data_IF_699331372007
#
_entry.id   IF_699331372007
#
_cell.length_a   1.000
_cell.length_b   1.000
_cell.length_c   1.000
_cell.angle_alpha   90.00
_cell.angle_beta   90.00
_cell.angle_gamma   90.00
#
_symmetry.space_group_name_H-M   'P 1'
#
loop_
_entity.id
_entity.type
_entity.pdbx_description
1 polymer ?
#
# COMPACT_ATOMS: atom_id res chain seq x y z
N UNK A 1 -16.92 -3.17 -25.86
CA UNK A 1 -18.51 -2.98 -25.34
C UNK A 1 -18.42 -1.17 -24.82
N UNK A 2 -18.77 -0.53 -25.55
CA UNK A 2 -18.98 1.09 -25.13
C UNK A 2 -20.01 1.12 -23.79
N UNK A 3 -19.81 1.73 -22.61
CA UNK A 3 -20.82 1.75 -21.75
C UNK A 3 -22.00 2.09 -22.44
N UNK A 4 -23.21 1.49 -22.23
CA UNK A 4 -23.96 1.72 -23.61
C UNK A 4 -25.46 1.96 -22.34
N UNK A 5 -26.04 2.47 -21.05
CA UNK A 5 -26.64 2.30 -20.26
C UNK A 5 -26.47 3.31 -19.35
N UNK A 6 -27.56 4.06 -19.03
CA UNK A 6 -27.67 5.28 -18.11
C UNK A 6 -26.84 4.65 -16.62
N UNK A 7 -25.87 5.17 -16.24
CA UNK A 7 -25.02 4.88 -14.88
C UNK A 7 -25.77 5.22 -14.16
N UNK A 8 -25.83 4.34 -12.75
CA UNK A 8 -26.72 3.81 -11.91
C UNK A 8 -25.50 4.39 -10.39
N UNK A 9 -25.36 4.93 -9.57
CA UNK A 9 -24.45 5.06 -8.55
C UNK A 9 -24.29 3.52 -7.83
N UNK A 10 -23.66 3.13 -7.88
CA UNK A 10 -23.70 1.97 -6.84
C UNK A 10 -22.89 2.11 -5.22
N UNK A 11 -22.35 2.84 -4.93
CA UNK A 11 -21.63 3.12 -3.83
C UNK A 11 -21.01 4.62 -3.30
N UNK A 12 -21.34 4.73 -2.47
CA UNK A 12 -20.54 6.47 -2.03
C UNK A 12 -19.91 6.14 -0.70
N UNK A 13 -18.29 6.59 -0.44
CA UNK A 13 -17.88 6.35 0.56
C UNK A 13 -17.57 7.85 0.99
N UNK A 14 -17.59 8.57 2.36
CA UNK A 14 -17.23 9.56 2.50
C UNK A 14 -16.30 9.63 3.87
N UNK A 15 -14.69 10.43 3.85
CA UNK A 15 -13.86 10.41 4.27
C UNK A 15 -13.42 11.94 4.60
N UNK A 16 -12.66 10.92 5.97
CA UNK A 16 -12.53 12.28 7.21
C UNK A 16 -11.87 13.24 7.02
N UNK A 17 -10.64 12.87 6.28
CA UNK A 17 -9.46 13.83 5.78
C UNK A 17 -9.25 13.84 4.02
N UNK A 18 -8.65 14.42 3.30
CA UNK A 18 -8.43 14.82 1.90
C UNK A 18 -7.95 13.37 1.46
N UNK A 19 -8.55 12.76 0.30
CA UNK A 19 -8.18 11.48 -0.32
C UNK A 19 -6.78 11.97 -0.97
N UNK A 20 -5.78 11.31 -1.14
CA UNK A 20 -4.72 11.54 -1.03
C UNK A 20 -4.60 10.72 -2.68
N UNK A 21 -4.31 9.06 -2.61
CA UNK A 21 -4.37 8.46 -4.03
C UNK A 21 -5.34 7.66 -3.58
N UNK A 22 -5.92 6.90 -4.77
CA UNK A 22 -6.85 6.08 -5.30
C UNK A 22 -5.82 4.72 -6.40
N UNK A 23 -6.01 3.58 -5.33
CA UNK A 23 -5.07 2.65 -6.19
C UNK A 23 -6.02 0.81 -6.39
N UNK A 24 -6.14 0.64 -7.45
CA UNK A 24 -6.62 -0.20 -8.01
C UNK A 24 -6.02 -1.89 -8.09
N UNK A 25 -6.63 -2.54 -7.31
CA UNK A 25 -5.78 -4.24 -7.56
C UNK A 25 -5.67 -4.66 -8.95
N UNK A 26 -4.91 -5.80 -9.26
CA UNK A 26 -5.20 -6.52 -10.56
C UNK A 26 -6.71 -7.57 -10.31
N UNK A 27 -7.32 -6.53 -9.18
CA UNK A 27 -8.62 -7.61 -9.47
C UNK A 27 -9.59 -6.46 -9.01
N UNK A 28 -10.47 -6.91 -8.33
CA UNK A 28 -12.26 -5.84 -8.05
C UNK A 28 -11.81 -5.02 -6.24
N UNK A 29 -10.59 -5.17 -5.98
CA UNK A 29 -10.48 -3.90 -4.70
C UNK A 29 -9.57 -2.49 -5.39
N UNK A 30 -10.39 -1.59 -4.32
CA UNK A 30 -9.99 -0.34 -4.21
C UNK A 30 -9.20 -0.09 -2.95
N UNK A 31 -7.87 0.48 -2.66
CA UNK A 31 -7.13 1.09 -1.88
C UNK A 31 -7.65 2.62 -1.99
N UNK A 32 -7.96 3.01 -1.00
CA UNK A 32 -7.89 4.48 -1.01
C UNK A 32 -6.94 5.15 0.36
N UNK A 33 -6.17 6.01 -0.49
CA UNK A 33 -5.23 6.97 1.01
C UNK A 33 -5.58 8.57 1.77
N UNK A 34 -5.98 8.27 2.78
CA UNK A 34 -6.69 9.49 3.06
C UNK A 34 -5.29 10.29 3.89
N UNK A 35 -4.64 11.34 4.05
CA UNK A 35 -3.51 11.95 4.27
C UNK A 35 -4.39 12.98 5.21
N UNK A 36 -3.75 13.12 6.55
CA UNK A 36 -4.11 14.35 7.77
C UNK A 36 -2.77 15.14 7.51
N UNK A 37 -2.28 16.35 6.57
CA UNK A 37 -1.21 16.97 6.71
C UNK A 37 -0.83 17.66 7.89
N UNK A 38 -1.67 18.03 8.67
CA UNK A 38 -1.04 19.21 9.88
C UNK A 38 -0.58 17.69 10.67
N UNK A 39 -1.35 16.77 11.06
CA UNK A 39 -0.91 15.78 11.55
C UNK A 39 0.36 14.67 11.50
N UNK A 40 0.32 15.01 9.78
CA UNK A 40 1.28 14.01 9.06
C UNK A 40 0.77 12.75 9.64
N UNK A 41 -0.30 12.29 9.11
CA UNK A 41 -0.46 10.81 9.10
C UNK A 41 -1.58 10.75 8.09
N UNK A 42 -1.35 8.96 7.63
CA UNK A 42 -1.68 8.24 6.46
C UNK A 42 -2.72 7.04 7.19
N UNK A 43 -4.05 6.82 6.39
CA UNK A 43 -4.70 6.37 6.88
C UNK A 43 -5.40 5.12 5.36
N UNK A 44 -5.59 4.18 5.66
CA UNK A 44 -5.60 3.06 4.42
C UNK A 44 -6.58 2.78 4.43
N UNK A 45 -8.12 2.43 3.69
CA UNK A 45 -8.99 1.73 3.30
C UNK A 45 -9.17 0.97 2.08
N UNK A 46 -9.99 -0.36 2.33
CA UNK A 46 -9.55 -1.04 1.12
C UNK A 46 -11.61 -1.55 0.77
N UNK A 47 -11.82 -1.54 -0.05
CA UNK A 47 -13.22 -2.15 -0.13
C UNK A 47 -12.78 -2.46 -1.96
N UNK A 48 -13.83 -3.51 -1.44
CA UNK A 48 -14.56 -4.62 -2.66
C UNK A 48 -15.32 -4.14 -3.89
N UNK A 49 -15.11 -3.77 -5.38
CA UNK A 49 -15.65 -3.04 -5.63
C UNK A 49 -16.83 -3.34 -5.87
N UNK A 50 -16.90 -4.63 -6.20
CA UNK A 50 -18.59 -5.25 -6.43
C UNK A 50 -19.25 -5.48 -5.41
N UNK A 51 -18.70 -5.24 -4.23
CA UNK A 51 -19.88 -5.49 -2.93
C UNK A 51 -20.15 -4.60 -2.13
N UNK A 52 -19.06 -3.55 -2.20
CA UNK A 52 -19.20 -2.46 -1.59
C UNK A 52 -18.54 -2.71 0.18
N UNK A 53 -17.95 -3.74 0.08
CA UNK A 53 -18.00 -4.42 1.20
C UNK A 53 -16.43 -3.94 2.12
N UNK A 54 -16.19 -3.08 2.94
CA UNK A 54 -14.89 -2.66 3.66
C UNK A 54 -14.10 -4.07 3.98
N UNK A 55 -12.81 -4.06 3.27
CA UNK A 55 -11.84 -5.31 3.28
C UNK A 55 -10.61 -4.39 4.93
N UNK A 56 -10.62 -3.15 4.48
CA UNK A 56 -9.95 -2.82 5.74
C UNK A 56 -10.33 -1.25 5.80
N UNK A 57 -10.20 -0.45 7.06
CA UNK A 57 -11.08 0.72 7.73
C UNK A 57 -10.09 1.03 8.21
N UNK A 58 -9.66 2.41 7.47
CA UNK A 58 -9.02 3.46 8.82
C UNK A 58 -7.55 3.06 9.07
N UNK A 59 -7.03 2.00 8.51
CA UNK A 59 -5.60 1.21 8.87
C UNK A 59 -4.60 2.43 8.56
N UNK A 60 -3.52 2.33 10.25
CA UNK A 60 -2.22 3.31 10.10
C UNK A 60 -1.32 1.85 10.36
N UNK A 61 0.00 2.03 9.21
CA UNK A 61 1.06 1.37 9.59
C UNK A 61 1.96 1.29 11.20
N UNK A 62 2.55 0.24 11.64
CA UNK A 62 3.03 0.29 12.99
C UNK A 62 3.91 1.74 13.31
N UNK A 63 4.61 2.03 12.81
CA UNK A 63 5.27 2.94 12.34
C UNK A 63 3.77 4.48 12.04
N UNK A 64 3.38 5.03 12.60
CA UNK A 64 2.55 6.28 13.04
C UNK A 64 3.14 7.54 12.15
N UNK A 65 4.30 7.45 11.38
CA UNK A 65 4.99 8.23 10.84
C UNK A 65 4.49 7.98 9.38
N UNK A 66 4.20 9.06 8.60
CA UNK A 66 3.93 8.77 6.72
C UNK A 66 4.38 7.52 6.45
N UNK A 67 3.24 6.57 5.81
CA UNK A 67 3.78 5.96 5.15
C UNK A 67 3.15 6.17 3.54
N UNK A 68 3.18 4.50 2.88
CA UNK A 68 2.99 5.07 1.28
C UNK A 68 2.54 3.29 0.88
N UNK A 69 1.94 3.01 -0.13
CA UNK A 69 2.09 2.21 -0.57
C UNK A 69 2.65 1.88 -2.05
N UNK A 70 3.33 0.77 -1.88
CA UNK A 70 4.44 0.69 -3.59
C UNK A 70 3.79 0.00 -4.26
N UNK A 71 2.92 -1.32 -4.01
CA UNK A 71 1.98 -2.36 -4.44
C UNK A 71 0.82 -3.04 -4.04
N UNK A 72 -0.02 -3.05 -4.97
CA UNK A 72 -1.21 -3.58 -4.17
C UNK A 72 -1.71 -4.90 -5.02
N UNK A 73 -1.57 -5.61 -4.53
CA UNK A 73 -1.84 -7.26 -5.33
C UNK A 73 -2.05 -8.42 -4.60
N UNK A 74 -2.83 -8.87 -5.32
CA UNK A 74 -3.85 -10.57 -5.04
C UNK A 74 -4.21 -10.76 -3.26
N UNK A 75 -5.01 -9.42 -2.70
CA UNK A 75 -4.99 -8.69 -1.86
C UNK A 75 -4.57 -8.47 -0.96
N UNK A 76 -3.36 -8.48 -1.16
CA UNK A 76 -2.34 -8.49 0.03
C UNK A 76 -1.55 -6.18 -0.63
N UNK A 77 -1.26 -5.92 0.41
CA UNK A 77 -0.73 -4.78 0.61
C UNK A 77 1.17 -4.46 0.65
N UNK A 78 1.57 -3.64 0.24
CA UNK A 78 3.23 -3.57 0.10
C UNK A 78 3.02 -2.06 0.63
N UNK A 79 3.31 -2.14 1.95
CA UNK A 79 3.33 -0.36 2.41
C UNK A 79 5.16 0.20 2.21
N UNK A 80 5.31 0.92 2.46
CA UNK A 80 6.59 1.66 2.57
C UNK A 80 6.25 2.80 4.02
N UNK A 81 7.68 3.03 4.97
CA UNK A 81 7.48 4.03 5.28
C UNK A 81 8.56 5.01 4.95
N UNK A 82 9.14 6.62 5.78
CA UNK A 82 9.86 7.41 5.77
C UNK A 82 10.76 7.46 6.28
N UNK A 83 12.42 7.41 5.96
CA UNK A 83 13.38 7.46 7.33
C UNK A 83 13.35 8.73 7.82
N UNK A 84 12.92 9.85 7.17
CA UNK A 84 12.54 10.98 8.10
C UNK A 84 11.48 11.43 7.79
N UNK A 85 10.62 12.66 9.00
CA UNK A 85 9.43 13.54 8.06
C UNK A 85 10.75 14.46 7.25
N UNK A 86 9.64 14.34 5.96
CA UNK A 86 10.03 16.05 5.14
C UNK A 86 10.92 15.08 3.67
N UNK A 87 11.54 14.40 4.29
CA UNK A 87 12.14 13.29 2.92
C UNK A 87 11.82 12.65 2.54
N UNK A 88 12.05 12.27 1.19
CA UNK A 88 10.98 11.31 0.45
C UNK A 88 11.94 10.34 0.04
N UNK A 89 13.08 9.54 1.27
CA UNK A 89 13.21 8.31 1.07
C UNK A 89 12.64 7.33 1.45
N UNK A 90 12.02 6.60 1.06
CA UNK A 90 10.90 5.43 1.89
C UNK A 90 12.08 4.46 2.40
N UNK A 91 11.92 3.95 3.11
CA UNK A 91 12.21 3.08 4.41
C UNK A 91 11.38 1.72 5.27
N UNK A 92 11.53 0.62 4.72
CA UNK A 92 11.01 -0.92 5.63
C UNK A 92 10.13 -0.98 4.52
N UNK A 93 9.99 -2.16 4.24
CA UNK A 93 8.85 -3.00 3.21
C UNK A 93 8.35 -3.81 4.22
N UNK A 94 6.50 -3.62 4.36
CA UNK A 94 5.56 -3.91 4.93
C UNK A 94 4.89 -5.06 4.08
N UNK A 95 4.64 -6.10 4.28
CA UNK A 95 3.51 -7.19 3.52
C UNK A 95 2.45 -7.42 4.38
N UNK A 96 1.03 -6.55 4.20
CA UNK A 96 0.02 -6.52 5.04
C UNK A 96 -1.09 -7.57 4.09
N UNK A 97 -1.64 -9.06 4.65
CA UNK A 97 -2.63 -9.21 4.27
C UNK A 97 -3.77 -9.08 4.50
N UNK A 98 -4.62 -8.80 3.64
CA UNK A 98 -6.05 -8.36 4.18
C UNK A 98 -7.30 -9.23 4.41
N UNK A 99 -6.73 -10.95 3.96
CA UNK A 99 -7.50 -11.98 4.68
C UNK A 99 -7.27 -12.20 6.02
N UNK A 100 -5.89 -12.43 6.22
CA UNK A 100 -5.27 -12.88 7.73
C UNK A 100 -5.31 -11.36 8.68
N UNK A 101 -5.89 -10.21 8.35
CA UNK A 101 -5.57 -8.91 8.47
C UNK A 101 -4.28 -9.00 9.44
N UNK A 102 -3.19 -9.30 8.98
CA UNK A 102 -1.89 -9.10 9.44
C UNK A 102 -0.55 -8.74 8.75
N UNK A 103 0.15 -9.00 9.34
CA UNK A 103 1.46 -8.51 8.52
C UNK A 103 2.35 -10.21 7.86
N UNK A 104 2.46 -10.49 7.22
CA UNK A 104 2.76 -11.87 6.36
C UNK A 104 4.51 -11.75 7.19
N UNK A 105 5.31 -10.40 6.50
CA UNK A 105 6.59 -10.22 6.94
C UNK A 105 6.93 -8.71 6.43
N UNK A 106 7.78 -8.42 7.08
CA UNK A 106 8.92 -7.02 7.64
C UNK A 106 10.24 -7.16 7.20
N UNK A 107 10.69 -5.98 6.22
CA UNK A 107 12.00 -5.65 6.03
C UNK A 107 12.62 -4.02 6.28
N UNK A 108 12.51 -4.05 7.81
CA UNK A 108 12.77 -2.08 8.46
C UNK A 108 13.76 -1.62 7.88
N UNK A 109 14.70 -2.42 7.27
CA UNK A 109 15.91 -1.50 6.45
C UNK A 109 16.11 -1.79 4.97
N UNK A 110 15.11 -1.93 4.80
CA UNK A 110 15.11 -2.22 3.02
C UNK A 110 14.34 -1.01 2.55
N UNK A 111 14.64 -0.64 1.01
CA UNK A 111 13.36 0.55 0.45
C UNK A 111 13.11 -0.67 -0.53
N UNK A 112 12.01 0.00 -1.51
CA UNK A 112 11.65 -0.60 -2.16
C UNK A 112 11.73 -0.33 -3.61
N UNK A 113 11.93 -1.46 -4.44
CA UNK A 113 12.33 -0.62 -5.77
C UNK A 113 11.67 -1.07 -7.09
N UNK A 114 11.56 -2.26 -7.26
CA UNK A 114 10.35 -2.45 -7.75
C UNK A 114 9.70 -4.19 -7.34
N UNK A 115 8.89 -4.76 -8.02
CA UNK A 115 8.23 -6.14 -8.08
C UNK A 115 8.35 -6.47 -9.42
N UNK A 116 8.27 -7.72 -9.42
CA UNK A 116 7.99 -8.63 -11.00
C UNK A 116 7.58 -10.30 -9.93
N UNK A 117 7.49 -10.81 -11.46
CA UNK A 117 6.99 -11.89 -10.90
C UNK A 117 7.95 -12.86 -10.36
N UNK A 118 9.27 -12.78 -9.76
CA UNK A 118 10.56 -13.48 -9.74
C UNK A 118 10.49 -13.01 -7.83
N UNK A 119 9.93 -11.98 -7.62
CA UNK A 119 10.03 -11.39 -6.10
C UNK A 119 10.09 -9.88 -6.18
N UNK A 120 10.76 -8.87 -4.84
CA UNK A 120 10.51 -8.02 -4.53
C UNK A 120 12.58 -7.41 -4.78
N UNK A 121 12.48 -6.62 -5.60
CA UNK A 121 14.25 -5.83 -5.67
C UNK A 121 13.46 -4.69 -4.74
N UNK A 122 14.98 -5.00 -3.93
CA UNK A 122 14.85 -3.29 -2.79
C UNK A 122 16.29 -3.00 -2.61
N UNK A 123 16.56 -2.01 -2.08
CA UNK A 123 17.59 -1.27 -1.96
C UNK A 123 18.35 -0.79 -0.38
N UNK A 124 19.47 -0.93 0.08
CA UNK A 124 19.66 0.12 1.22
C UNK A 124 20.61 1.19 0.37
N UNK A 125 20.21 2.21 0.85
CA UNK A 125 20.53 3.87 0.73
C UNK A 125 22.02 4.40 1.87
N UNK A 126 22.90 4.19 1.79
CA UNK A 126 23.57 5.28 2.77
C UNK A 126 23.98 6.04 2.03
N UNK A 127 24.72 7.46 2.95
CA UNK A 127 25.03 8.53 2.25
C UNK A 127 25.79 8.79 0.59
N UNK A 128 26.92 7.58 0.44
CA UNK A 128 27.73 7.57 -0.39
C UNK A 128 27.49 6.47 -1.24
N UNK A 129 26.47 5.43 -0.64
CA UNK A 129 26.13 3.94 -1.70
C UNK A 129 25.19 3.29 -1.99
N UNK A 130 25.08 2.60 -3.10
CA UNK A 130 23.25 2.22 -3.08
C UNK A 130 23.97 0.29 -2.99
N UNK A 131 23.47 -0.41 -1.79
CA UNK A 131 23.41 -2.12 -1.86
C UNK A 131 22.57 -2.51 -2.31
N UNK A 132 22.07 -2.80 -3.82
CA UNK A 132 21.21 -3.70 -4.43
C UNK A 132 20.89 -5.25 -3.74
N UNK A 133 19.99 -5.43 -3.15
CA UNK A 133 19.17 -6.88 -2.93
C UNK A 133 17.84 -7.53 -3.27
N UNK A 134 17.70 -8.86 -3.43
CA UNK A 134 16.35 -9.31 -4.18
C UNK A 134 15.87 -9.87 -3.08
N UNK A 135 14.63 -9.54 -2.93
CA UNK A 135 13.82 -10.37 -1.80
C UNK A 135 12.90 -11.46 -2.75
N UNK A 136 13.42 -12.44 -2.77
CA UNK A 136 13.03 -14.03 -3.85
C UNK A 136 11.76 -14.39 -3.02
N UNK A 137 10.75 -13.99 -3.57
CA UNK A 137 9.91 -15.73 -3.33
C UNK A 137 10.05 -16.53 -2.71
N UNK A 138 10.12 -17.16 -1.50
CA UNK A 138 10.61 -18.66 -1.50
C UNK A 138 9.20 -19.43 -1.80
N UNK A 139 9.31 -20.46 -2.89
CA UNK A 139 7.82 -21.04 -2.51
C UNK A 139 7.89 -21.63 -1.33
N UNK A 140 6.34 -21.41 -0.85
CA UNK A 140 6.00 -21.77 0.48
C UNK A 140 5.61 -23.60 -0.14
N UNK A 141 6.31 -24.80 0.37
CA UNK A 141 6.16 -25.54 0.42
C UNK A 141 4.79 -26.29 1.29
#
# INVERSE_FOLDING_TARGET
MWISKQLKLQQKFDFEVPVWRLILSDGDCLLVEERDSDKREAFYHVFELGTGRILLDRFSPPDKFWSGVELFKDKRVIFHGYRSQGLPFHKGIFCYDLEKQSYLWQQPDLSFLISNEYGIYAFTQSLSHRNICCLIKTPVR
#
